data_IF_211389108664
#
_entry.id   IF_211389108664
#
_cell.length_a   1.000
_cell.length_b   1.000
_cell.length_c   1.000
_cell.angle_alpha   90.00
_cell.angle_beta   90.00
_cell.angle_gamma   90.00
#
_symmetry.space_group_name_H-M   'P 1'
#
loop_
_entity.id
_entity.type
_entity.pdbx_description
1 polymer ?
#
# COMPACT_ATOMS: atom_id res chain seq x y z
N UNK A 1 -55.92 8.60 -30.83
CA UNK A 1 -55.69 8.22 -29.29
C UNK A 1 -54.14 7.77 -29.06
N UNK A 2 -53.68 7.33 -27.82
CA UNK A 2 -52.53 6.75 -27.19
C UNK A 2 -51.74 6.22 -27.63
N UNK A 3 -50.08 6.22 -28.21
CA UNK A 3 -49.12 6.08 -27.02
C UNK A 3 -48.44 4.44 -26.60
N UNK A 4 -47.42 4.85 -26.95
CA UNK A 4 -46.01 3.62 -26.43
C UNK A 4 -46.45 2.20 -26.18
N UNK A 5 -44.97 2.02 -26.29
CA UNK A 5 -43.67 1.78 -26.16
C UNK A 5 -42.82 0.98 -26.55
N UNK A 6 -41.88 0.80 -27.25
CA UNK A 6 -40.62 0.24 -27.36
C UNK A 6 -40.40 0.07 -26.13
N UNK A 7 -39.96 -1.67 -25.57
CA UNK A 7 -39.29 -1.74 -24.39
C UNK A 7 -37.57 -1.85 -24.34
N UNK A 8 -37.32 -0.25 -24.13
CA UNK A 8 -35.71 -0.08 -23.75
C UNK A 8 -35.50 -0.42 -22.60
N UNK A 9 -34.41 -1.43 -22.33
CA UNK A 9 -33.90 -1.41 -21.12
C UNK A 9 -34.31 -2.28 -19.93
N UNK A 10 -33.53 -3.01 -19.46
CA UNK A 10 -31.85 -2.54 -18.69
C UNK A 10 -31.28 -3.84 -18.18
N UNK A 11 -30.45 -4.07 -18.41
CA UNK A 11 -29.09 -5.10 -18.30
C UNK A 11 -29.09 -3.93 -17.05
N UNK A 12 -29.04 -5.90 -15.89
CA UNK A 12 -29.62 -5.58 -14.66
C UNK A 12 -27.69 -5.06 -14.31
N UNK A 13 -27.09 -4.52 -14.40
CA UNK A 13 -25.78 -3.84 -13.84
C UNK A 13 -25.26 -4.69 -12.49
N UNK A 14 -25.13 -5.49 -11.97
CA UNK A 14 -25.23 -6.09 -10.84
C UNK A 14 -23.67 -4.67 -10.60
N UNK A 15 -24.80 -3.88 -9.35
CA UNK A 15 -23.68 -2.90 -8.69
C UNK A 15 -23.04 -3.84 -7.64
N UNK A 16 -21.54 -3.91 -8.34
CA UNK A 16 -20.83 -4.51 -7.02
C UNK A 16 -20.74 -3.13 -6.36
N UNK A 17 -21.76 -3.50 -4.81
CA UNK A 17 -21.62 -2.66 -3.75
C UNK A 17 -20.24 -2.55 -3.26
N UNK A 18 -19.61 -1.24 -3.18
CA UNK A 18 -18.60 -0.76 -2.72
C UNK A 18 -18.81 -0.28 -1.41
N UNK A 19 -19.19 -1.16 -0.57
CA UNK A 19 -19.45 -1.27 0.91
C UNK A 19 -17.78 -0.71 1.40
N UNK A 20 -17.34 0.06 0.85
CA UNK A 20 -16.37 0.43 1.61
C UNK A 20 -16.56 1.40 2.40
N UNK A 21 -16.75 1.06 3.57
CA UNK A 21 -16.56 1.48 4.83
C UNK A 21 -15.65 1.69 5.10
N UNK A 22 -14.84 2.73 4.86
CA UNK A 22 -13.43 3.59 5.64
C UNK A 22 -13.77 3.61 6.74
N UNK A 23 -13.03 2.57 7.59
CA UNK A 23 -13.07 2.99 8.88
C UNK A 23 -13.01 4.04 9.32
N UNK A 24 -13.21 4.88 10.40
CA UNK A 24 -12.91 5.78 10.90
C UNK A 24 -11.10 5.66 11.80
N UNK A 25 -11.37 4.67 12.05
CA UNK A 25 -10.07 3.99 12.53
C UNK A 25 -8.78 4.89 11.76
N UNK A 26 -7.88 5.39 11.94
CA UNK A 26 -6.47 5.66 11.74
C UNK A 26 -5.88 4.58 11.67
N UNK A 27 -4.95 4.12 10.61
CA UNK A 27 -3.91 3.04 10.94
C UNK A 27 -2.49 4.00 11.04
N UNK A 28 -1.64 3.25 12.17
CA UNK A 28 -0.36 3.53 12.24
C UNK A 28 0.52 3.06 10.73
N UNK A 29 1.56 3.19 10.14
CA UNK A 29 2.10 2.51 9.11
C UNK A 29 2.87 1.66 9.91
N UNK A 30 3.47 1.28 11.17
CA UNK A 30 2.94 -0.54 11.76
C UNK A 30 1.77 -1.28 11.58
N UNK A 31 0.55 -0.41 11.95
CA UNK A 31 -0.66 -1.29 11.70
C UNK A 31 -0.84 -1.95 10.16
N UNK A 32 -0.49 -1.11 9.50
CA UNK A 32 -1.34 -1.14 7.63
C UNK A 32 -0.19 -2.51 7.27
N UNK A 33 0.69 -2.37 7.67
CA UNK A 33 2.27 -3.59 7.91
C UNK A 33 1.61 -5.02 8.29
N UNK A 34 1.25 -4.81 9.62
CA UNK A 34 1.11 -6.03 10.23
C UNK A 34 -0.85 -6.69 9.56
N UNK A 35 -1.15 -5.68 9.01
CA UNK A 35 -2.50 -6.17 8.13
C UNK A 35 -2.05 -6.59 6.95
N UNK A 36 -1.15 -5.91 6.31
CA UNK A 36 -0.30 -6.32 4.74
C UNK A 36 0.14 -7.90 4.58
N UNK A 37 0.76 -7.99 6.04
CA UNK A 37 1.70 -9.25 6.60
C UNK A 37 0.52 -10.70 6.75
N UNK A 38 -0.54 -10.34 7.35
CA UNK A 38 -1.28 -11.46 8.11
C UNK A 38 -2.02 -11.58 6.75
N UNK A 39 -2.36 -10.86 5.96
CA UNK A 39 -2.90 -11.12 4.71
C UNK A 39 -1.82 -11.90 3.79
N UNK A 40 -1.08 -11.72 3.44
CA UNK A 40 0.20 -12.52 2.90
C UNK A 40 0.65 -13.88 3.17
N UNK A 41 0.45 -13.95 4.89
CA UNK A 41 1.02 -15.25 5.45
C UNK A 41 -0.50 -16.15 5.17
N UNK A 42 -1.56 -15.36 4.98
CA UNK A 42 -2.67 -16.54 4.29
C UNK A 42 -2.49 -16.98 2.78
N UNK A 43 -1.78 -16.30 2.21
CA UNK A 43 -1.29 -16.61 1.02
C UNK A 43 -0.38 -17.60 0.82
N UNK A 44 0.07 -17.82 1.92
CA UNK A 44 1.35 -18.90 2.16
C UNK A 44 3.06 -18.68 2.03
N UNK A 45 2.64 -17.19 1.85
CA UNK A 45 4.28 -16.60 1.44
C UNK A 45 5.42 -16.74 2.52
N UNK A 46 6.38 -17.08 1.91
CA UNK A 46 7.74 -17.53 2.31
C UNK A 46 8.19 -16.62 3.60
N UNK A 47 8.54 -17.02 4.68
CA UNK A 47 9.17 -16.22 6.48
C UNK A 47 10.19 -15.24 5.27
N UNK A 48 11.24 -15.56 4.59
CA UNK A 48 12.31 -14.67 3.59
C UNK A 48 11.65 -13.24 3.37
N UNK A 49 10.19 -13.64 2.41
CA UNK A 49 9.98 -12.35 1.93
C UNK A 49 8.67 -11.57 2.89
N UNK A 50 8.24 -12.10 4.19
CA UNK A 50 7.84 -11.19 5.39
C UNK A 50 8.59 -10.66 5.96
N UNK A 51 10.25 -11.25 6.25
CA UNK A 51 11.45 -10.05 6.27
C UNK A 51 11.53 -9.35 5.75
N UNK A 52 11.66 -9.29 4.31
CA UNK A 52 12.14 -8.64 3.57
C UNK A 52 11.07 -7.07 3.11
N UNK A 53 9.46 -7.51 3.49
CA UNK A 53 8.46 -6.29 3.72
C UNK A 53 8.69 -5.90 4.88
N UNK A 54 8.94 -6.22 6.00
CA UNK A 54 9.55 -5.10 7.04
C UNK A 54 10.36 -4.40 6.82
N UNK A 55 11.94 -5.23 6.54
CA UNK A 55 13.05 -4.50 6.26
C UNK A 55 12.76 -3.19 5.22
N UNK A 56 12.30 -3.52 4.15
CA UNK A 56 11.21 -2.22 3.39
C UNK A 56 10.96 -1.26 4.03
N UNK A 57 9.81 -1.40 4.81
CA UNK A 57 8.90 -0.95 5.45
C UNK A 57 10.07 0.42 7.04
N UNK A 58 10.61 -0.85 7.27
CA UNK A 58 11.89 0.30 8.06
C UNK A 58 12.57 0.80 7.77
N UNK A 59 13.26 0.64 6.23
CA UNK A 59 13.90 1.99 5.65
C UNK A 59 12.87 2.67 5.04
N UNK A 60 11.66 3.15 5.22
CA UNK A 60 11.17 4.14 4.83
C UNK A 60 10.81 4.51 6.20
N UNK A 61 10.84 3.83 7.34
CA UNK A 61 10.48 4.33 8.57
C UNK A 61 11.55 5.26 8.81
N UNK A 62 12.25 5.07 8.59
CA UNK A 62 13.94 5.55 9.44
C UNK A 62 14.19 6.72 8.11
N UNK A 63 13.82 6.23 7.45
CA UNK A 63 13.91 8.11 6.64
C UNK A 63 12.67 8.67 6.47
N UNK A 64 11.92 8.79 6.33
CA UNK A 64 10.75 9.20 6.98
C UNK A 64 10.46 10.35 8.21
N UNK A 65 9.61 11.55 8.15
CA UNK A 65 9.41 12.10 9.05
C UNK A 65 9.29 12.01 10.11
N UNK A 66 10.11 11.92 11.34
CA UNK A 66 8.68 11.17 12.70
C UNK A 66 7.40 12.04 13.35
N UNK A 67 7.28 12.81 12.43
CA UNK A 67 5.99 13.16 12.91
C UNK A 67 4.93 12.85 11.88
N UNK A 68 5.39 12.20 10.70
CA UNK A 68 4.27 11.61 10.35
C UNK A 68 4.16 9.59 10.68
N UNK A 69 3.12 9.95 11.30
CA UNK A 69 2.34 8.34 11.97
C UNK A 69 1.69 7.91 11.32
N UNK A 70 0.92 8.19 10.69
CA UNK A 70 -0.32 7.55 9.87
C UNK A 70 -0.19 7.15 8.60
N UNK A 71 -0.88 6.07 8.08
CA UNK A 71 -0.82 5.88 6.57
C UNK A 71 -1.54 6.78 5.57
N UNK A 72 -2.48 7.61 6.26
CA UNK A 72 -3.22 8.44 5.55
C UNK A 72 -2.58 9.34 4.99
N UNK A 73 -1.43 10.10 5.52
CA UNK A 73 -0.80 11.53 6.00
C UNK A 73 0.37 11.28 4.59
N UNK A 74 0.46 10.16 4.38
CA UNK A 74 1.48 9.44 3.47
C UNK A 74 1.23 9.47 1.47
N UNK A 75 1.28 10.93 1.70
CA UNK A 75 0.72 11.36 -0.16
C UNK A 75 2.21 10.64 -1.01
N UNK A 76 1.35 10.61 -2.34
CA UNK A 76 2.40 9.95 -3.71
C UNK A 76 3.73 10.80 -3.72
N UNK A 77 3.63 12.64 -3.36
CA UNK A 77 5.31 13.11 -3.16
C UNK A 77 6.30 12.99 -2.56
N UNK A 78 5.85 12.33 -1.44
CA UNK A 78 6.30 11.44 0.03
C UNK A 78 7.24 10.22 -1.01
N UNK A 79 6.47 9.53 -1.41
CA UNK A 79 6.72 8.24 -2.07
C UNK A 79 7.78 8.78 -3.51
N UNK A 80 7.74 10.02 -3.80
CA UNK A 80 8.38 9.91 -5.33
C UNK A 80 9.84 10.71 -4.31
N UNK A 81 10.06 10.98 -3.11
CA UNK A 81 11.01 12.04 -2.54
C UNK A 81 12.17 10.14 -1.67
N UNK A 82 10.90 9.71 -1.39
CA UNK A 82 11.92 8.40 -1.34
C UNK A 82 12.74 7.80 -2.47
N UNK A 83 11.67 7.56 -3.53
CA UNK A 83 12.49 6.90 -4.20
C UNK A 83 13.78 7.85 -4.95
N UNK A 84 13.32 8.98 -4.98
CA UNK A 84 14.63 9.94 -5.30
C UNK A 84 15.72 9.82 -4.31
N UNK A 85 15.69 9.92 -3.53
CA UNK A 85 17.15 9.56 -1.92
C UNK A 85 17.32 8.15 -2.34
N UNK A 86 16.35 7.39 -2.44
CA UNK A 86 16.88 5.51 -2.80
C UNK A 86 17.92 5.62 -3.80
N UNK A 87 17.84 6.76 -4.93
CA UNK A 87 18.54 6.31 -6.45
C UNK A 87 19.75 7.28 -6.61
N UNK A 88 19.72 8.57 -5.44
CA UNK A 88 20.61 9.53 -5.67
C UNK A 88 21.45 9.67 -4.38
N UNK A 89 21.25 9.59 -3.31
CA UNK A 89 21.74 9.41 -2.10
C UNK A 89 21.60 8.19 -1.05
N UNK A 90 20.97 7.51 -1.05
CA UNK A 90 20.99 6.11 -0.57
C UNK A 90 22.64 5.23 -1.06
N UNK A 91 23.94 5.47 -0.84
CA UNK A 91 25.02 5.24 -1.31
C UNK A 91 24.63 3.79 -1.83
N UNK A 92 24.91 2.69 -2.77
CA UNK A 92 24.34 1.55 -3.11
C UNK A 92 26.19 0.94 -2.47
N UNK A 93 25.32 0.36 -1.40
CA UNK A 93 26.84 -0.83 -0.71
C UNK A 93 27.38 -0.30 0.15
N UNK A 94 27.19 0.22 1.09
CA UNK A 94 28.21 0.76 2.62
C UNK A 94 28.29 -0.68 3.36
N UNK A 95 28.46 -1.60 2.83
CA UNK A 95 28.13 -3.05 3.60
C UNK A 95 28.50 -4.13 3.22
N UNK A 96 28.84 -4.23 1.57
CA UNK A 96 29.41 -5.39 1.18
C UNK A 96 30.56 -5.61 0.55
N UNK A 97 31.81 -5.42 1.60
CA UNK A 97 32.91 -6.12 1.63
C UNK A 97 32.76 -7.33 0.56
N UNK A 98 33.41 -6.95 -0.76
CA UNK A 98 33.43 -8.11 -1.98
C UNK A 98 34.90 -9.05 -0.89
N UNK A 99 34.08 -10.29 -0.27
CA UNK A 99 35.05 -11.28 -0.40
C UNK A 99 35.39 -11.97 -1.62
N UNK A 100 36.78 -11.73 -1.71
CA UNK A 100 37.53 -12.29 -2.95
C UNK A 100 37.91 -13.82 -2.60
#
# INVERSE_FOLDING_TARGET
MLHKEDKKNQTRVRQIRHDRHTPDDRYTLHDAVEIFIKAKEAERLRNSTIKGYYDTVRYFRDWLNPDIEYIDEIKSSILRDYINYLKNDRLPYQGSRHQK
#
